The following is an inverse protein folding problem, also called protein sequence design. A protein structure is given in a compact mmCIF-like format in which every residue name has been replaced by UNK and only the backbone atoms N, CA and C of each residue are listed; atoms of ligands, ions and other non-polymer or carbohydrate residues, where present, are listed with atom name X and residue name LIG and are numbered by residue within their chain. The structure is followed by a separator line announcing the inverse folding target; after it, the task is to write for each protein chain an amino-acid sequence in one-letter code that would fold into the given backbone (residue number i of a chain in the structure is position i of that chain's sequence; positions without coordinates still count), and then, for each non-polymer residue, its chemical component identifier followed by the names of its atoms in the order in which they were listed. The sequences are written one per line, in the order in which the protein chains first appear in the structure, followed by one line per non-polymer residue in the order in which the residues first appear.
data_IF_500509771963
#
_entry.id   IF_500509771963
#
_cell.length_a   1.000
_cell.length_b   1.000
_cell.length_c   1.000
_cell.angle_alpha   90.00
_cell.angle_beta   90.00
_cell.angle_gamma   90.00
#
_symmetry.space_group_name_H-M   'P 1'
#
loop_
_entity.id
_entity.type
_entity.pdbx_description
1 polymer ?
#
# COMPACT_ATOMS: atom_id res chain seq x y z
N UNK A 1 5.03 -24.92 0.06
CA UNK A 1 4.64 -23.35 -0.91
C UNK A 1 3.56 -23.04 0.05
N UNK A 2 4.03 -22.01 1.21
CA UNK A 2 2.97 -21.79 2.47
C UNK A 2 1.57 -21.09 1.56
N UNK A 3 0.16 -21.43 2.51
CA UNK A 3 -1.27 -20.28 2.20
C UNK A 3 -1.04 -19.27 1.78
N UNK A 4 -1.50 -18.52 1.19
CA UNK A 4 -1.37 -16.83 0.84
C UNK A 4 -2.31 -16.59 1.82
N UNK A 5 -1.77 -15.56 2.44
CA UNK A 5 -3.21 -14.91 3.42
C UNK A 5 -4.03 -14.03 2.04
N UNK A 6 -5.27 -14.37 2.27
CA UNK A 6 -6.60 -13.94 2.04
C UNK A 6 -6.57 -12.09 1.88
N UNK A 7 -6.25 -11.53 2.64
CA UNK A 7 -6.19 -9.53 2.79
C UNK A 7 -4.57 -9.51 1.89
N UNK A 8 -4.43 -8.37 1.68
CA UNK A 8 -3.61 -7.94 0.98
C UNK A 8 -2.94 -6.09 1.50
N UNK A 9 -2.57 -5.89 1.78
CA UNK A 9 -1.99 -4.11 2.63
C UNK A 9 -1.56 -4.05 1.00
N UNK A 10 -1.95 -2.34 0.81
CA UNK A 10 -2.17 -2.09 -0.45
C UNK A 10 -2.01 -0.55 -0.13
N UNK A 11 -1.19 0.32 -0.54
CA UNK A 11 -1.16 1.93 -0.20
C UNK A 11 -2.25 2.86 -1.36
N UNK A 12 -2.78 3.82 -1.03
CA UNK A 12 -3.78 4.47 -1.85
C UNK A 12 -3.00 5.76 -2.34
N UNK A 13 -3.32 6.70 -2.98
CA UNK A 13 -2.68 8.25 -3.46
C UNK A 13 -3.72 8.81 -3.66
N UNK A 14 -3.96 9.97 -2.71
CA UNK A 14 -4.82 10.94 -3.36
C UNK A 14 -4.54 11.06 -4.80
N UNK A 15 -5.39 11.46 -5.73
CA UNK A 15 -5.60 11.68 -7.53
C UNK A 15 -5.24 13.25 -7.43
N UNK A 16 -4.92 13.80 -6.18
CA UNK A 16 -4.64 15.39 -6.78
C UNK A 16 -3.69 15.67 -5.92
N UNK A 17 -3.31 15.67 -4.89
CA UNK A 17 -1.82 15.88 -3.85
C UNK A 17 -1.03 14.51 -3.65
N UNK A 18 -1.46 13.46 -4.25
CA UNK A 18 -0.50 12.23 -4.12
C UNK A 18 0.08 11.75 -2.70
N UNK A 19 -0.95 12.37 -1.65
CA UNK A 19 -0.85 12.30 -0.62
C UNK A 19 -1.27 11.03 -0.27
N UNK A 20 -0.66 9.61 0.63
CA UNK A 20 -0.89 8.68 0.91
C UNK A 20 -1.57 7.80 1.85
N UNK A 21 -2.07 6.60 1.48
CA UNK A 21 -2.75 5.83 2.95
C UNK A 21 -2.36 4.87 2.33
N UNK A 22 -2.31 4.05 3.65
CA UNK A 22 -2.12 2.82 4.31
C UNK A 22 -3.88 2.20 3.92
N UNK A 23 -3.80 0.88 2.99
CA UNK A 23 -5.24 0.26 2.59
C UNK A 23 -5.63 -1.46 2.85
N UNK A 24 -6.22 -2.21 3.10
CA UNK A 24 -6.45 -3.54 3.64
C UNK A 24 -7.67 -3.63 2.46
N UNK A 25 -7.50 -4.56 1.83
CA UNK A 25 -8.50 -5.26 0.54
C UNK A 25 -8.08 -6.64 0.65
N UNK A 26 -9.34 -7.82 0.01
CA UNK A 26 -9.09 -9.00 -0.35
C UNK A 26 -8.36 -9.06 -1.62
N UNK A 27 -7.46 -10.19 -1.24
CA UNK A 27 -5.76 -10.30 -2.82
C UNK A 27 -7.32 -10.33 -3.85
N UNK A 28 -8.20 -11.55 -3.95
CA UNK A 28 -8.87 -11.48 -5.27
C UNK A 28 -10.03 -10.13 -5.31
N UNK A 29 -10.19 -9.35 -4.87
CA UNK A 29 -10.86 -8.16 -5.31
C UNK A 29 -9.57 -7.50 -6.22
N UNK A 30 -10.34 -6.07 -6.87
CA UNK A 30 -10.38 -5.31 -7.70
C UNK A 30 -9.46 -4.35 -6.49
N UNK A 31 -8.80 -3.68 -7.46
CA UNK A 31 -7.61 -2.32 -7.03
C UNK A 31 -9.03 -1.63 -5.77
N UNK A 32 -8.49 -1.24 -5.18
CA UNK A 32 -9.26 -0.28 -3.88
C UNK A 32 -9.03 1.35 -4.61
N UNK A 33 -10.46 1.51 -4.26
CA UNK A 33 -10.41 3.36 -4.45
C UNK A 33 -11.76 3.70 -3.36
N UNK A 34 -11.44 4.98 -2.70
CA UNK A 34 -12.22 5.65 -1.76
C UNK A 34 -11.97 7.16 -1.46
N UNK A 35 -12.88 7.89 -1.61
CA UNK A 35 -13.03 9.10 -0.81
C UNK A 35 -12.51 8.83 0.25
N UNK A 36 -11.50 9.87 0.49
CA UNK A 36 -10.93 10.54 2.09
C UNK A 36 -10.59 11.79 2.03
N UNK A 37 -10.34 12.27 3.15
CA UNK A 37 -9.84 13.48 3.03
C UNK A 37 -8.41 13.72 3.10
N UNK A 38 -8.37 14.73 2.13
CA UNK A 38 -6.30 14.87 1.77
C UNK A 38 -6.16 16.36 2.03
N UNK A 39 -5.40 16.36 3.61
CA UNK A 39 -5.01 17.31 4.51
C UNK A 39 -4.43 18.21 3.60
N UNK A 40 -3.51 17.95 1.99
CA UNK A 40 -3.09 18.72 1.58
C UNK A 40 -3.78 19.68 0.66
N UNK A 41 -4.94 19.83 0.88
CA UNK A 41 -6.19 20.24 -0.04
C UNK A 41 -7.47 20.76 1.08
N UNK A 42 -7.45 20.38 2.03
CA UNK A 42 -8.24 20.12 3.05
C UNK A 42 -10.04 20.14 2.50
N UNK A 43 -9.57 19.04 1.81
CA UNK A 43 -11.11 18.43 1.65
C UNK A 43 -10.90 16.94 1.09
N UNK A 44 -12.30 16.79 1.55
CA UNK A 44 -12.12 14.90 0.61
C UNK A 44 -12.14 14.88 -1.06
N UNK A 45 -11.20 13.82 -1.11
CA UNK A 45 -11.28 13.51 -2.60
C UNK A 45 -10.87 11.55 -2.86
N UNK A 46 -10.88 11.84 -4.15
CA UNK A 46 -10.35 10.38 -4.42
C UNK A 46 -9.37 10.20 -3.90
N UNK A 47 -8.82 8.89 -4.03
CA UNK A 47 -7.56 8.06 -3.83
C UNK A 47 -7.69 6.40 -4.12
N UNK A 48 -6.99 6.37 -4.92
CA UNK A 48 -6.87 5.05 -5.81
C UNK A 48 -5.59 4.52 -5.24
N UNK A 49 -5.67 3.30 -5.29
CA UNK A 49 -4.36 2.25 -5.15
C UNK A 49 -3.57 1.81 -6.30
N UNK A 50 -2.51 2.64 -5.94
CA UNK A 50 -0.99 2.73 -6.56
C UNK A 50 -0.18 1.63 -6.78
N UNK A 51 0.03 1.26 -5.61
CA UNK A 51 0.92 -0.27 -5.51
C UNK A 51 0.69 -1.17 -3.98
N UNK A 52 0.69 -2.69 -4.31
CA UNK A 52 0.61 -3.27 -3.00
C UNK A 52 2.07 -3.01 -2.06
N UNK A 53 1.97 -3.03 -0.97
CA UNK A 53 2.75 -3.01 0.04
C UNK A 53 3.68 -4.50 0.01
N UNK A 54 4.89 -4.12 -0.20
CA UNK A 54 5.57 -6.00 -0.26
C UNK A 54 6.27 -5.90 1.04
N UNK A 55 6.06 -6.72 1.74
CA UNK A 55 6.63 -7.13 3.28
C UNK A 55 7.65 -7.81 3.18
N UNK A 56 8.52 -8.24 4.30
CA UNK A 56 10.27 -8.24 4.23
C UNK A 56 11.19 -9.16 3.11
N UNK A 57 10.33 -10.74 3.46
CA UNK A 57 10.55 -11.20 2.20
C UNK A 57 10.99 -10.89 0.58
N UNK A 58 10.10 -9.76 0.09
CA UNK A 58 10.21 -9.62 -1.30
C UNK A 58 11.02 -7.71 -1.06
N UNK A 59 11.78 -7.65 -0.07
CA UNK A 59 12.44 -6.03 -0.05
C UNK A 59 13.62 -6.73 -0.79
N UNK A 60 14.53 -5.87 -1.80
CA UNK A 60 15.63 -5.87 -2.01
C UNK A 60 17.02 -6.27 -1.14
N UNK A 61 17.90 -7.39 -1.71
CA UNK A 61 18.86 -7.38 -0.40
C UNK A 61 20.18 -6.18 -0.11
N UNK A 62 19.64 -5.14 -1.18
CA UNK A 62 20.52 -3.82 -0.42
C UNK A 62 19.72 -3.07 0.53
N UNK A 63 18.27 -3.51 0.87
CA UNK A 63 17.34 -2.84 1.90
C UNK A 63 17.29 -3.44 3.40
N UNK A 64 17.20 -4.91 3.06
CA UNK A 64 18.02 -6.08 3.83
C UNK A 64 18.44 -5.94 4.89
N UNK A 65 20.31 -5.71 3.69
CA UNK A 65 21.73 -5.08 4.44
C UNK A 65 21.56 -4.18 5.42
N UNK A 66 20.97 -2.96 4.97
CA UNK A 66 21.08 -1.23 5.26
C UNK A 66 20.20 -1.99 6.66
N UNK A 67 19.41 -2.25 6.68
CA UNK A 67 18.06 -2.60 8.16
C UNK A 67 18.46 -3.88 9.13
N UNK A 68 19.98 -4.43 8.10
CA UNK A 68 19.70 -6.01 9.13
C UNK A 68 18.82 -6.66 9.60
N UNK A 69 17.85 -6.82 8.37
CA UNK A 69 16.81 -7.90 8.11
C UNK A 69 17.48 -9.40 7.94
N UNK A 70 16.96 -10.10 8.32
CA UNK A 70 17.78 -11.20 8.52
C UNK A 70 16.96 -12.04 6.95
N UNK A 71 17.99 -12.62 6.38
CA UNK A 71 17.04 -13.10 4.87
C UNK A 71 16.25 -14.41 5.07
#
# INVERSE_FOLDING_TARGET
MGAKSKYVIVQLASVISGATRVWVRERTAEKAAAILFDPAIGREVLFEEVQRIKGKATLSKAVKMKYNIAD
#
